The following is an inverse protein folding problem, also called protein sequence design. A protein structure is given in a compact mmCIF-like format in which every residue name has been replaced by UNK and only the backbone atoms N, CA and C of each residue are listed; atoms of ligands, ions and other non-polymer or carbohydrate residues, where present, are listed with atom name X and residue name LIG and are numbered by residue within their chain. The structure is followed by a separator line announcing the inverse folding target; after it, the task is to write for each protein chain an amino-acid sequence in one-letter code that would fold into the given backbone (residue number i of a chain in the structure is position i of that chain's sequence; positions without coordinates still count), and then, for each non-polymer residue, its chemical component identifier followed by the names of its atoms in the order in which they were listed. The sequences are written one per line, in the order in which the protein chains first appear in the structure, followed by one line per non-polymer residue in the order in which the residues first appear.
data_IF_572285020488
#
_entry.id   IF_572285020488
#
_cell.length_a   1.000
_cell.length_b   1.000
_cell.length_c   1.000
_cell.angle_alpha   90.00
_cell.angle_beta   90.00
_cell.angle_gamma   90.00
#
_symmetry.space_group_name_H-M   'P 1'
#
loop_
_entity.id
_entity.type
_entity.pdbx_description
1 polymer ?
#
# COMPACT_ATOMS: atom_id res chain seq x y z
N UNK A 1 -23.29 27.25 -51.14
CA UNK A 1 -22.46 26.66 -51.80
C UNK A 1 -21.94 25.98 -51.79
N UNK A 2 -22.38 24.28 -52.51
CA UNK A 2 -22.52 23.48 -52.46
C UNK A 2 -20.70 22.93 -52.86
N UNK A 3 -20.20 21.52 -52.32
CA UNK A 3 -19.59 20.26 -52.88
C UNK A 3 -18.59 20.06 -51.82
N UNK A 4 -19.11 18.52 -51.40
CA UNK A 4 -18.49 17.64 -51.88
C UNK A 4 -17.09 16.81 -51.27
N UNK A 5 -17.60 15.42 -50.39
CA UNK A 5 -17.10 14.08 -50.30
C UNK A 5 -15.71 13.47 -51.44
N UNK A 6 -15.26 12.88 -50.67
CA UNK A 6 -14.98 11.27 -50.91
C UNK A 6 -13.94 11.04 -50.23
N UNK A 7 -13.90 9.32 -49.17
CA UNK A 7 -14.01 8.70 -49.34
C UNK A 7 -13.21 7.30 -49.59
N UNK A 8 -12.59 6.62 -49.16
CA UNK A 8 -11.53 5.58 -50.00
C UNK A 8 -11.79 4.65 -48.79
N UNK A 9 -12.71 3.49 -48.15
CA UNK A 9 -11.93 2.53 -47.78
C UNK A 9 -10.78 1.87 -48.20
N UNK A 10 -9.70 1.04 -47.77
CA UNK A 10 -9.21 -0.16 -48.46
C UNK A 10 -9.44 -1.23 -47.42
N UNK A 11 -9.58 -2.29 -48.01
CA UNK A 11 -9.96 -3.80 -47.10
C UNK A 11 -8.61 -4.12 -47.38
N UNK A 12 -8.86 -5.55 -45.87
CA UNK A 12 -8.52 -7.03 -45.98
C UNK A 12 -7.36 -7.56 -46.45
N UNK A 13 -6.50 -8.31 -46.40
CA UNK A 13 -6.22 -9.74 -46.44
C UNK A 13 -5.46 -10.88 -45.32
N UNK A 14 -6.32 -11.27 -44.94
CA UNK A 14 -5.83 -12.56 -43.73
C UNK A 14 -5.33 -13.43 -44.69
N UNK A 15 -3.92 -14.26 -44.83
CA UNK A 15 -3.82 -15.24 -45.19
C UNK A 15 -3.23 -16.61 -44.17
N UNK A 16 -3.80 -17.66 -44.19
CA UNK A 16 -4.22 -18.66 -43.43
C UNK A 16 -3.12 -19.98 -44.37
N UNK A 17 -2.62 -20.60 -43.67
CA UNK A 17 -1.68 -21.39 -44.05
C UNK A 17 -1.65 -22.35 -43.26
N UNK A 18 -2.53 -23.51 -43.40
CA UNK A 18 -2.15 -24.95 -42.64
C UNK A 18 -1.22 -25.87 -43.24
N UNK A 19 -0.01 -26.88 -42.98
CA UNK A 19 0.40 -27.50 -43.60
C UNK A 19 0.42 -29.11 -42.48
N UNK A 20 -0.25 -30.36 -43.15
CA UNK A 20 0.07 -31.50 -42.31
C UNK A 20 0.74 -32.55 -42.65
N UNK A 21 1.10 -33.55 -41.86
CA UNK A 21 1.79 -34.74 -42.62
C UNK A 21 3.11 -35.15 -42.35
N UNK A 22 2.94 -35.66 -41.19
CA UNK A 22 3.72 -37.26 -42.02
C UNK A 22 4.10 -38.51 -40.63
N UNK A 23 3.16 -39.59 -41.02
CA UNK A 23 3.38 -40.78 -40.15
C UNK A 23 4.91 -41.41 -40.35
N UNK A 24 5.45 -42.36 -39.50
CA UNK A 24 6.04 -43.46 -39.56
C UNK A 24 6.28 -44.28 -38.65
N UNK A 25 5.89 -45.52 -38.93
CA UNK A 25 5.50 -46.67 -37.47
C UNK A 25 6.52 -47.58 -37.75
N UNK A 26 6.85 -48.55 -36.15
CA UNK A 26 6.97 -49.80 -36.29
C UNK A 26 8.78 -50.05 -35.77
N UNK A 27 8.91 -51.14 -34.83
CA UNK A 27 8.55 -51.86 -34.44
C UNK A 27 8.92 -52.27 -33.03
N UNK A 28 8.69 -53.37 -32.11
CA UNK A 28 8.59 -54.05 -30.98
C UNK A 28 10.32 -54.41 -30.87
N UNK A 29 10.44 -54.82 -29.17
CA UNK A 29 11.08 -55.90 -29.24
C UNK A 29 11.20 -56.49 -27.69
N UNK A 30 10.39 -57.30 -27.01
CA UNK A 30 10.23 -57.39 -26.00
C UNK A 30 11.74 -57.99 -24.91
N UNK A 31 12.17 -57.44 -23.58
CA UNK A 31 12.22 -58.97 -22.65
C UNK A 31 11.80 -58.49 -21.06
N UNK A 32 11.37 -59.09 -20.26
CA UNK A 32 10.86 -59.67 -18.82
C UNK A 32 12.09 -59.32 -17.66
N UNK A 33 11.96 -58.56 -17.14
CA UNK A 33 12.42 -59.39 -15.60
C UNK A 33 11.96 -58.36 -14.31
N UNK A 34 10.92 -58.85 -13.23
CA UNK A 34 10.56 -57.49 -12.17
C UNK A 34 11.44 -58.97 -11.02
N UNK A 35 11.08 -58.00 -10.03
CA UNK A 35 10.96 -56.26 -9.64
C UNK A 35 12.00 -56.31 -8.56
N UNK A 36 12.37 -54.17 -7.96
CA UNK A 36 12.40 -54.31 -6.68
C UNK A 36 12.04 -52.89 -6.15
N UNK A 37 11.49 -53.07 -4.80
CA UNK A 37 10.83 -51.91 -4.34
C UNK A 37 11.97 -50.47 -4.33
N UNK A 38 11.02 -49.77 -4.82
CA UNK A 38 12.26 -48.25 -4.37
C UNK A 38 10.81 -47.18 -3.88
N UNK A 39 10.64 -47.30 -2.38
CA UNK A 39 9.78 -45.95 -1.88
C UNK A 39 10.53 -45.13 -2.33
N UNK A 40 9.11 -44.37 -3.11
CA UNK A 40 9.07 -43.21 -3.83
C UNK A 40 8.75 -42.19 -2.45
N UNK A 41 9.96 -41.50 -2.03
CA UNK A 41 9.28 -40.32 -1.36
C UNK A 41 9.19 -38.93 -2.09
N UNK A 42 8.25 -38.54 -2.56
CA UNK A 42 7.39 -37.63 -3.57
C UNK A 42 7.96 -36.44 -2.60
N UNK A 43 8.65 -35.47 -2.96
CA UNK A 43 9.01 -34.62 -2.27
C UNK A 43 7.98 -33.69 -2.93
N UNK A 44 6.56 -33.01 -2.10
CA UNK A 44 5.85 -32.26 -2.73
C UNK A 44 6.45 -30.82 -2.53
N UNK A 45 6.95 -30.74 -4.14
CA UNK A 45 7.06 -29.20 -4.48
C UNK A 45 5.74 -28.37 -3.89
N UNK A 46 5.94 -27.68 -2.72
CA UNK A 46 5.08 -26.39 -2.77
C UNK A 46 5.54 -25.29 -3.70
N UNK A 47 4.98 -24.97 -4.66
CA UNK A 47 5.16 -23.89 -5.90
C UNK A 47 4.19 -22.84 -4.73
N UNK A 48 5.17 -21.37 -4.09
CA UNK A 48 4.35 -20.52 -3.69
C UNK A 48 3.39 -20.25 -5.15
N UNK A 49 2.41 -20.41 -5.03
CA UNK A 49 1.41 -19.62 -6.21
C UNK A 49 1.89 -17.98 -5.80
N UNK A 50 2.29 -17.40 -7.06
CA UNK A 50 2.33 -16.07 -7.15
C UNK A 50 0.46 -15.78 -7.14
N UNK A 51 0.63 -14.75 -6.38
CA UNK A 51 -0.65 -14.44 -6.47
C UNK A 51 -0.76 -12.94 -7.81
N UNK A 52 -0.38 -13.64 -8.38
CA UNK A 52 -0.69 -12.31 -9.23
C UNK A 52 -2.17 -11.50 -9.65
N UNK A 53 -2.22 -10.46 -8.46
CA UNK A 53 -3.90 -10.26 -8.88
C UNK A 53 -3.56 -9.12 -9.73
N UNK A 54 -4.81 -9.86 -10.70
CA UNK A 54 -5.50 -8.74 -12.05
C UNK A 54 -5.75 -7.57 -11.18
N UNK A 55 -4.97 -6.29 -11.60
CA UNK A 55 -4.75 -4.71 -11.14
C UNK A 55 -6.17 -4.32 -11.38
N UNK A 56 -6.80 -5.06 -12.15
CA UNK A 56 -8.34 -4.67 -12.73
C UNK A 56 -9.36 -5.04 -12.20
N UNK A 57 -8.80 -5.71 -11.02
CA UNK A 57 -9.76 -6.56 -10.13
C UNK A 57 -9.71 -5.23 -8.31
N UNK A 58 -8.31 -4.42 -8.48
CA UNK A 58 -7.84 -3.56 -7.44
C UNK A 58 -9.12 -2.03 -7.49
N UNK A 59 -8.76 -1.73 -8.57
CA UNK A 59 -9.28 -0.14 -8.98
C UNK A 59 -10.75 -0.22 -9.69
N UNK A 60 -11.64 0.44 -9.90
CA UNK A 60 -12.55 0.66 -10.59
C UNK A 60 -12.01 2.03 -11.77
N UNK A 61 -12.90 1.58 -12.90
CA UNK A 61 -12.46 2.83 -13.53
C UNK A 61 -12.75 4.10 -13.60
N UNK A 62 -13.57 4.52 -12.65
CA UNK A 62 -14.17 5.76 -11.49
C UNK A 62 -12.91 6.16 -10.52
N UNK A 63 -12.60 4.83 -9.92
CA UNK A 63 -11.17 4.89 -9.27
C UNK A 63 -9.96 5.76 -9.45
N UNK A 64 -9.82 5.59 -10.91
CA UNK A 64 -8.80 5.86 -11.59
C UNK A 64 -8.96 7.21 -12.64
N UNK A 65 -9.69 7.89 -12.03
CA UNK A 65 -10.21 9.06 -13.19
C UNK A 65 -9.74 10.41 -12.43
N UNK A 66 -8.89 10.91 -12.86
CA UNK A 66 -7.97 11.87 -12.58
C UNK A 66 -8.44 13.15 -12.68
N UNK A 67 -9.96 13.05 -13.56
CA UNK A 67 -10.25 14.33 -13.77
C UNK A 67 -11.97 13.86 -13.61
N UNK A 68 -12.40 15.07 -12.76
CA UNK A 68 -13.89 15.45 -12.03
C UNK A 68 -14.73 15.30 -13.89
N UNK A 69 -15.81 15.18 -14.01
CA UNK A 69 -16.82 15.10 -14.81
C UNK A 69 -17.57 16.43 -14.05
N UNK A 70 -17.99 17.68 -14.60
CA UNK A 70 -17.83 18.83 -13.95
C UNK A 70 -19.68 19.16 -14.93
N UNK A 71 -20.14 18.71 -15.05
CA UNK A 71 -21.23 18.47 -16.02
C UNK A 71 -22.31 18.10 -14.87
N UNK A 72 -23.20 19.42 -14.50
CA UNK A 72 -23.90 19.44 -13.48
C UNK A 72 -23.50 19.36 -12.08
N UNK A 73 -22.32 19.85 -11.85
CA UNK A 73 -21.88 19.76 -10.36
C UNK A 73 -22.79 20.77 -9.80
N UNK A 74 -22.15 20.53 -8.54
CA UNK A 74 -22.65 21.73 -7.53
C UNK A 74 -21.58 22.69 -7.05
N UNK A 75 -21.12 23.77 -7.07
CA UNK A 75 -20.72 24.73 -6.24
C UNK A 75 -20.73 25.48 -5.35
N UNK A 76 -19.83 25.21 -4.00
CA UNK A 76 -20.06 25.47 -3.13
C UNK A 76 -18.68 26.61 -3.06
N UNK A 77 -18.67 27.86 -2.25
CA UNK A 77 -17.63 28.62 -1.68
C UNK A 77 -17.77 28.42 -0.40
N UNK A 78 -16.66 27.95 0.25
CA UNK A 78 -16.48 27.91 1.64
C UNK A 78 -16.80 29.52 2.67
N UNK A 79 -17.62 29.66 3.79
CA UNK A 79 -17.80 30.49 4.61
C UNK A 79 -17.70 30.51 5.91
N UNK A 80 -17.05 31.07 6.93
CA UNK A 80 -16.90 31.09 8.21
C UNK A 80 -17.93 30.09 9.24
N UNK A 81 -17.74 29.12 9.61
CA UNK A 81 -18.88 28.50 11.05
C UNK A 81 -20.29 28.08 9.49
N UNK A 82 -20.16 28.18 8.74
CA UNK A 82 -20.85 27.43 7.86
C UNK A 82 -20.35 26.15 7.36
N UNK A 83 -21.27 25.14 7.91
CA UNK A 83 -21.20 23.56 7.57
C UNK A 83 -21.92 23.17 6.61
N UNK A 84 -21.57 22.64 5.28
CA UNK A 84 -22.10 22.04 4.48
C UNK A 84 -22.32 20.54 4.38
N UNK A 85 -23.32 19.95 4.07
CA UNK A 85 -24.25 19.03 4.44
C UNK A 85 -24.38 18.23 2.89
N UNK A 86 -24.04 17.58 2.42
CA UNK A 86 -24.17 16.72 0.84
C UNK A 86 -25.15 15.36 1.12
N UNK A 87 -26.31 15.51 1.32
CA UNK A 87 -27.34 14.03 1.40
C UNK A 87 -27.70 13.04 0.06
N UNK A 88 -26.94 13.62 -1.14
CA UNK A 88 -27.67 13.14 -2.28
C UNK A 88 -26.28 12.79 -3.56
N UNK A 89 -26.19 11.96 -4.67
CA UNK A 89 -24.79 11.33 -5.13
C UNK A 89 -24.98 12.60 -6.31
N UNK A 90 -23.75 13.00 -6.50
CA UNK A 90 -23.33 13.98 -7.24
C UNK A 90 -21.87 14.22 -7.07
N UNK A 91 -21.51 15.43 -7.53
CA UNK A 91 -20.45 16.58 -8.38
C UNK A 91 -20.27 17.38 -7.04
N UNK A 92 -19.62 17.85 -6.57
CA UNK A 92 -19.54 19.07 -5.82
C UNK A 92 -18.39 19.44 -5.44
N UNK A 93 -18.17 20.33 -6.02
CA UNK A 93 -16.92 21.94 -5.97
C UNK A 93 -16.95 22.75 -5.46
N UNK A 94 -15.99 22.70 -4.21
CA UNK A 94 -15.39 23.16 -3.37
C UNK A 94 -14.39 24.44 -3.85
N UNK A 95 -14.88 25.57 -3.28
CA UNK A 95 -13.28 27.03 -3.52
C UNK A 95 -13.49 27.63 -1.95
N UNK A 96 -12.70 28.59 -2.28
CA UNK A 96 -12.89 29.36 -1.41
C UNK A 96 -11.80 29.27 0.03
N UNK A 97 -11.80 30.37 1.32
CA UNK A 97 -10.87 29.73 2.24
C UNK A 97 -11.99 29.93 3.76
N UNK A 98 -12.39 28.73 4.59
CA UNK A 98 -13.36 29.47 5.35
C UNK A 98 -11.93 28.92 6.92
N UNK A 99 -12.80 28.93 8.16
CA UNK A 99 -12.81 28.83 9.33
C UNK A 99 -13.90 28.33 9.99
N UNK A 100 -13.60 27.10 10.75
CA UNK A 100 -14.88 26.59 11.79
C UNK A 100 -15.70 25.62 10.37
N UNK A 101 -15.49 24.87 9.21
CA UNK A 101 -16.26 24.46 8.43
C UNK A 101 -16.23 23.06 8.28
N UNK A 102 -17.12 22.24 8.55
CA UNK A 102 -17.13 20.78 8.16
C UNK A 102 -18.09 20.43 7.10
N UNK A 103 -17.63 20.14 5.83
CA UNK A 103 -17.75 18.96 4.67
C UNK A 103 -18.93 17.82 5.07
N UNK A 104 -19.73 17.81 5.59
CA UNK A 104 -20.51 16.20 6.13
C UNK A 104 -20.65 15.74 4.78
N UNK A 105 -20.85 14.41 4.49
CA UNK A 105 -21.61 13.69 3.05
C UNK A 105 -22.37 12.42 4.51
N UNK A 106 -23.80 12.71 4.17
CA UNK A 106 -24.72 12.05 4.59
C UNK A 106 -25.50 11.74 4.01
N UNK A 107 -25.45 10.92 3.10
CA UNK A 107 -26.10 10.23 1.81
C UNK A 107 -26.48 8.89 1.83
N UNK A 108 -27.32 8.00 0.73
CA UNK A 108 -27.45 6.85 0.55
C UNK A 108 -26.71 6.17 0.75
N UNK A 109 -26.68 4.50 1.24
CA UNK A 109 -25.81 3.35 1.27
C UNK A 109 -25.43 3.01 -0.28
N UNK A 110 -26.13 3.37 -1.08
CA UNK A 110 -25.71 3.16 -2.89
C UNK A 110 -25.11 5.05 -3.13
N UNK A 111 -25.35 5.55 -2.91
CA UNK A 111 -24.48 6.79 -3.20
C UNK A 111 -22.98 7.23 -3.67
N UNK A 112 -23.10 7.73 -4.91
CA UNK A 112 -21.42 8.00 -5.03
C UNK A 112 -21.01 9.40 -5.05
N UNK A 113 -20.45 9.95 -3.62
CA UNK A 113 -20.00 11.22 -3.70
C UNK A 113 -18.86 11.57 -4.12
N UNK A 114 -18.54 12.79 -5.24
CA UNK A 114 -17.25 13.13 -5.43
C UNK A 114 -16.92 14.65 -5.11
N UNK A 115 -16.20 15.22 -4.13
CA UNK A 115 -16.03 16.13 -3.70
C UNK A 115 -14.57 16.77 -4.23
N UNK A 116 -14.68 17.96 -5.11
CA UNK A 116 -13.79 17.88 -5.79
C UNK A 116 -13.10 19.68 -5.38
N UNK A 117 -11.75 19.37 -5.37
CA UNK A 117 -11.24 20.91 -4.29
C UNK A 117 -10.54 21.68 -5.22
N UNK A 118 -11.52 23.08 -5.55
CA UNK A 118 -10.76 24.19 -6.50
C UNK A 118 -10.54 25.35 -5.51
N UNK A 119 -9.19 25.34 -5.24
CA UNK A 119 -8.05 26.06 -4.55
C UNK A 119 -9.06 26.25 -2.89
N UNK A 120 -9.30 24.93 -2.01
CA UNK A 120 -9.98 25.29 -1.00
C UNK A 120 -9.28 25.45 0.46
N UNK A 121 -9.23 26.25 0.91
CA UNK A 121 -8.61 25.93 2.42
C UNK A 121 -9.45 26.57 3.64
N UNK A 122 -9.24 25.02 4.55
CA UNK A 122 -10.74 25.25 5.74
C UNK A 122 -9.51 24.86 6.85
N UNK A 123 -9.61 25.76 8.05
CA UNK A 123 -9.05 25.62 8.75
C UNK A 123 -10.27 24.87 10.22
N UNK A 124 -10.01 24.15 11.04
CA UNK A 124 -10.91 23.92 12.30
C UNK A 124 -9.98 23.48 13.21
N UNK A 125 -10.60 23.93 14.65
CA UNK A 125 -10.01 23.55 15.90
C UNK A 125 -10.21 22.33 16.18
N UNK A 126 -11.45 21.56 16.07
CA UNK A 126 -11.75 20.11 16.30
C UNK A 126 -13.12 18.99 15.94
N UNK A 127 -13.18 19.96 14.35
CA UNK A 127 -13.96 19.04 14.10
C UNK A 127 -13.18 18.81 12.61
N UNK A 128 -13.01 17.05 11.93
CA UNK A 128 -12.99 17.04 10.68
C UNK A 128 -13.50 18.25 9.79
N UNK A 129 -12.49 18.09 8.47
CA UNK A 129 -13.11 19.53 7.02
C UNK A 129 -13.59 18.47 6.39
N UNK A 130 -13.70 17.37 6.23
CA UNK A 130 -14.33 16.62 5.75
C UNK A 130 -14.95 15.24 6.23
N UNK A 131 -16.32 15.29 6.40
CA UNK A 131 -16.69 14.12 7.53
C UNK A 131 -17.86 13.26 6.59
N UNK A 132 -17.24 12.00 6.13
CA UNK A 132 -18.00 11.24 5.78
C UNK A 132 -19.06 10.10 6.67
N UNK A 133 -20.24 10.62 7.09
CA UNK A 133 -21.38 9.38 7.48
C UNK A 133 -22.25 8.44 7.08
N UNK A 134 -22.16 8.80 5.84
CA UNK A 134 -22.79 7.53 5.05
C UNK A 134 -22.69 7.78 3.42
N UNK A 135 -22.70 7.07 2.98
CA UNK A 135 -22.03 6.44 1.34
C UNK A 135 -21.51 5.30 0.93
N UNK A 136 -22.17 4.83 -0.80
CA UNK A 136 -21.11 4.00 -0.71
C UNK A 136 -19.87 4.00 -0.50
N UNK A 137 -19.48 5.43 -1.56
CA UNK A 137 -17.82 5.62 -1.84
C UNK A 137 -18.19 6.88 -2.07
N UNK A 138 -16.96 7.77 -1.47
CA UNK A 138 -16.58 9.07 -1.36
C UNK A 138 -15.51 9.44 -2.09
N UNK A 139 -15.31 10.13 -3.03
CA UNK A 139 -13.97 10.65 -3.89
C UNK A 139 -13.68 11.94 -3.60
N UNK A 140 -13.09 12.18 -2.93
CA UNK A 140 -11.57 13.71 -2.68
C UNK A 140 -10.74 13.93 -3.88
N UNK A 141 -11.11 14.45 -5.06
CA UNK A 141 -10.39 14.68 -6.26
C UNK A 141 -9.85 16.39 -5.92
N UNK A 142 -8.54 16.22 -6.08
CA UNK A 142 -8.10 17.51 -6.33
C UNK A 142 -7.89 18.12 -7.65
N UNK A 143 -8.36 19.52 -7.90
CA UNK A 143 -7.82 19.77 -9.47
C UNK A 143 -6.22 20.27 -9.55
N UNK A 144 -5.90 21.30 -10.75
CA UNK A 144 -4.56 21.74 -10.78
C UNK A 144 -4.39 23.33 -9.81
N UNK A 145 -5.37 22.92 -8.70
CA UNK A 145 -5.05 23.84 -7.26
C UNK A 145 -4.60 23.25 -6.02
N UNK A 146 -4.02 24.36 -5.52
CA UNK A 146 -3.50 24.57 -4.08
C UNK A 146 -4.56 24.10 -3.52
N UNK A 147 -5.01 22.91 -2.11
CA UNK A 147 -5.99 23.15 -1.42
C UNK A 147 -5.30 22.92 0.03
N UNK A 148 -5.98 22.97 1.16
CA UNK A 148 -5.26 22.93 2.46
C UNK A 148 -6.20 22.86 3.81
N UNK A 149 -6.13 21.82 4.02
CA UNK A 149 -6.83 21.46 5.31
C UNK A 149 -6.27 21.51 6.95
N UNK A 150 -6.55 21.57 7.87
CA UNK A 150 -5.69 21.84 8.82
C UNK A 150 -6.93 21.86 10.31
N UNK A 151 -6.24 20.72 11.26
CA UNK A 151 -7.20 20.65 12.40
C UNK A 151 -6.39 21.00 13.83
N UNK A 152 -6.40 22.24 14.63
CA UNK A 152 -5.28 22.32 15.61
C UNK A 152 -5.10 22.19 17.07
N UNK A 153 -6.80 21.97 16.82
CA UNK A 153 -7.28 21.21 18.40
C UNK A 153 -7.22 19.95 19.07
N UNK A 154 -7.71 19.68 20.15
CA UNK A 154 -8.57 18.11 20.25
C UNK A 154 -9.55 18.00 19.47
N UNK A 155 -10.29 16.78 18.69
CA UNK A 155 -10.90 16.38 17.88
C UNK A 155 -12.51 15.95 18.73
N UNK A 156 -13.36 16.25 18.15
CA UNK A 156 -14.66 16.18 18.82
C UNK A 156 -15.58 15.00 18.61
N UNK A 157 -15.87 13.80 19.22
CA UNK A 157 -16.34 12.77 19.06
C UNK A 157 -17.69 13.15 18.51
N UNK A 158 -18.54 12.72 17.56
CA UNK A 158 -19.91 12.43 17.00
C UNK A 158 -20.78 11.14 17.59
N UNK A 159 -21.32 11.72 18.60
CA UNK A 159 -21.58 9.99 19.81
C UNK A 159 -20.81 9.42 20.16
N UNK A 160 -20.86 8.28 19.60
CA UNK A 160 -19.92 6.73 19.55
C UNK A 160 -18.36 6.89 19.11
N UNK A 161 -18.55 7.94 17.69
CA UNK A 161 -17.90 7.75 16.74
C UNK A 161 -16.36 8.87 16.91
N UNK A 162 -15.60 8.03 17.04
CA UNK A 162 -14.12 8.93 17.62
C UNK A 162 -13.73 9.72 16.45
N UNK A 163 -13.76 10.56 15.71
CA UNK A 163 -13.88 11.37 14.54
C UNK A 163 -12.26 12.22 14.63
N UNK A 164 -10.96 11.54 14.17
CA UNK A 164 -10.17 11.92 15.23
C UNK A 164 -9.17 12.66 13.60
N UNK A 165 -9.60 12.29 12.81
CA UNK A 165 -8.94 12.49 10.99
C UNK A 165 -8.97 13.90 10.89
N UNK A 166 -8.21 14.45 9.76
CA UNK A 166 -9.10 16.06 8.96
C UNK A 166 -10.04 15.69 7.96
N UNK A 167 -9.78 14.82 6.96
CA UNK A 167 -10.75 13.75 6.47
C UNK A 167 -10.63 12.63 7.31
N UNK A 168 -12.05 12.40 7.45
CA UNK A 168 -12.58 10.84 8.44
C UNK A 168 -13.81 10.09 7.41
N UNK A 169 -13.84 8.91 7.02
CA UNK A 169 -14.77 8.65 6.43
C UNK A 169 -15.13 7.30 7.19
N UNK A 170 -16.39 6.85 7.47
CA UNK A 170 -17.05 5.66 7.64
C UNK A 170 -17.04 4.72 7.10
N UNK A 171 -17.16 5.24 5.13
CA UNK A 171 -17.44 4.12 4.15
C UNK A 171 -16.15 4.25 3.27
N UNK A 172 -16.12 3.69 2.00
CA UNK A 172 -14.92 3.78 1.10
C UNK A 172 -14.56 5.56 0.75
N UNK A 173 -13.05 5.33 0.86
CA UNK A 173 -12.58 6.92 0.84
C UNK A 173 -11.78 6.61 -1.13
N UNK A 174 -11.94 7.10 -1.29
CA UNK A 174 -11.22 7.28 -2.73
C UNK A 174 -10.31 8.72 -2.90
N UNK A 175 -9.09 9.24 -3.12
CA UNK A 175 -8.05 10.52 -2.64
C UNK A 175 -7.23 10.37 -4.24
N UNK A 176 -7.81 11.42 -5.36
CA UNK A 176 -7.17 11.19 -6.36
C UNK A 176 -7.18 12.80 -7.27
N UNK A 177 -7.04 12.64 -8.30
CA UNK A 177 -6.56 14.50 -9.05
C UNK A 177 -5.02 14.67 -9.52
N UNK A 178 -5.22 15.16 -10.02
CA UNK A 178 -3.51 16.03 -10.81
C UNK A 178 -3.30 17.50 -9.46
N UNK A 179 -4.21 18.05 -8.57
CA UNK A 179 -3.59 18.85 -8.11
C UNK A 179 -3.21 18.50 -6.30
N UNK A 180 -2.81 19.63 -5.88
CA UNK A 180 -2.15 19.56 -4.35
C UNK A 180 -2.99 19.35 -3.11
N UNK A 181 -3.31 18.84 -1.92
CA UNK A 181 -3.81 18.68 -0.52
C UNK A 181 -2.58 18.67 -0.04
N UNK A 182 -2.94 19.64 1.33
CA UNK A 182 -1.77 19.91 2.51
C UNK A 182 -2.93 20.02 3.17
N UNK A 183 -2.34 18.47 4.42
CA UNK A 183 -2.94 18.46 6.02
C UNK A 183 -2.33 18.57 6.86
N UNK A 184 -2.60 19.53 7.51
CA UNK A 184 -2.01 19.52 8.85
C UNK A 184 -3.12 19.17 10.26
N UNK A 185 -2.55 18.06 10.54
CA UNK A 185 -3.48 17.59 12.10
C UNK A 185 -2.88 17.46 13.25
N UNK A 186 -3.59 17.34 14.59
CA UNK A 186 -3.20 17.64 15.89
C UNK A 186 -3.30 15.81 16.30
N UNK A 187 -4.09 15.54 14.88
CA UNK A 187 -3.95 13.81 15.33
C UNK A 187 -3.89 12.84 14.24
N UNK A 188 -4.43 12.23 13.77
CA UNK A 188 -4.81 11.75 12.66
C UNK A 188 -5.00 12.51 11.30
N UNK A 189 -4.19 12.44 10.18
CA UNK A 189 -4.83 13.16 8.65
C UNK A 189 -5.88 13.11 8.41
N UNK A 190 -5.88 11.68 7.38
CA UNK A 190 -6.73 11.06 6.72
C UNK A 190 -7.23 9.17 7.68
N UNK A 191 -8.47 9.47 7.97
CA UNK A 191 -8.65 8.20 8.67
C UNK A 191 -10.15 7.59 7.91
N UNK A 192 -9.95 6.43 7.31
CA UNK A 192 -10.83 5.58 6.88
C UNK A 192 -11.48 4.36 7.79
N UNK A 193 -12.46 4.29 7.88
CA UNK A 193 -13.59 3.21 8.84
C UNK A 193 -13.63 1.74 7.69
N UNK A 194 -13.09 2.05 6.44
CA UNK A 194 -13.21 1.17 5.42
C UNK A 194 -12.38 0.88 4.64
N UNK A 195 -11.88 0.73 2.79
CA UNK A 195 -11.22 0.80 1.98
C UNK A 195 -10.86 2.10 1.87
N UNK A 196 -9.44 2.61 1.54
CA UNK A 196 -8.65 3.70 1.54
C UNK A 196 -8.10 3.57 -0.11
N UNK A 197 -8.52 4.00 -0.88
CA UNK A 197 -7.90 3.92 -2.04
C UNK A 197 -7.24 5.62 -2.82
N UNK A 198 -5.88 5.33 -3.25
CA UNK A 198 -5.40 6.45 -3.55
C UNK A 198 -5.22 6.37 -5.19
N UNK A 199 -5.23 6.99 -6.07
CA UNK A 199 -4.49 6.52 -6.97
C UNK A 199 -4.08 8.04 -8.06
N UNK A 200 -3.60 8.92 -7.72
CA UNK A 200 -2.95 10.09 -7.96
C UNK A 200 -3.34 11.61 -7.00
N UNK A 201 -2.64 12.62 -7.16
CA UNK A 201 -2.48 13.61 -6.18
C UNK A 201 -0.93 13.74 -5.97
N UNK A 202 -0.95 14.96 -5.12
CA UNK A 202 0.03 15.68 -4.19
C UNK A 202 -0.50 15.58 -2.70
N UNK A 203 0.81 15.22 -2.20
CA UNK A 203 0.10 14.95 -0.51
C UNK A 203 1.06 15.70 0.10
N UNK A 204 0.80 16.73 0.73
CA UNK A 204 1.90 17.20 2.30
C UNK A 204 1.26 16.96 2.98
N UNK A 205 1.11 15.13 4.12
CA UNK A 205 0.87 15.11 5.59
C UNK A 205 1.79 15.63 6.50
N UNK A 206 1.50 16.34 7.78
CA UNK A 206 1.97 16.35 9.06
C UNK A 206 0.85 15.80 10.10
N UNK A 207 0.93 15.10 10.68
CA UNK A 207 0.21 15.04 11.56
C UNK A 207 0.62 14.53 12.90
N UNK A 208 0.15 14.42 13.73
CA UNK A 208 0.93 14.13 15.41
C UNK A 208 0.80 12.69 15.67
N UNK A 209 0.05 12.25 15.31
CA UNK A 209 -0.35 10.37 15.35
C UNK A 209 -0.08 10.03 13.61
N UNK A 210 -0.92 9.10 13.20
CA UNK A 210 -1.24 8.42 11.64
C UNK A 210 -1.30 9.64 10.60
N UNK A 211 -0.53 9.49 9.42
CA UNK A 211 -0.98 10.36 8.11
C UNK A 211 -2.01 9.57 7.77
N UNK A 212 -1.73 8.24 7.27
CA UNK A 212 -2.96 7.53 6.79
C UNK A 212 -3.37 6.29 7.09
N UNK A 213 -4.67 6.45 7.78
CA UNK A 213 -4.98 4.95 8.23
C UNK A 213 -6.15 4.75 7.57
N UNK A 214 -6.16 3.38 7.47
CA UNK A 214 -7.97 2.72 7.16
C UNK A 214 -7.78 1.42 7.71
N UNK A 215 -8.97 1.04 8.15
CA UNK A 215 -9.58 -0.60 8.69
C UNK A 215 -9.38 -1.51 7.70
N UNK A 216 -9.76 -1.47 6.43
CA UNK A 216 -9.84 -2.85 5.93
C UNK A 216 -8.45 -3.06 5.05
N UNK A 217 -8.45 -1.70 3.94
CA UNK A 217 -7.30 -1.73 3.39
C UNK A 217 -6.98 -0.33 2.69
N UNK A 218 -5.67 -0.10 2.89
CA UNK A 218 -4.63 0.77 2.15
C UNK A 218 -3.98 0.21 1.01
N UNK A 219 -4.93 0.91 -0.69
CA UNK A 219 -4.66 0.31 -2.02
C UNK A 219 -3.88 2.16 -2.68
N UNK A 220 -2.49 1.50 -2.84
CA UNK A 220 -1.90 2.92 -3.15
C UNK A 220 -1.54 2.41 -5.49
N UNK A 221 -2.41 3.32 -6.32
CA UNK A 221 -2.20 3.10 -7.70
C UNK A 221 -0.84 4.15 -7.95
N UNK A 222 -0.76 4.94 -7.89
CA UNK A 222 -0.06 6.15 -7.86
C UNK A 222 -0.41 7.06 -7.01
N UNK A 223 0.76 8.30 -6.69
CA UNK A 223 0.89 10.15 -5.70
C UNK A 223 1.94 10.52 -5.37
N UNK A 224 2.06 11.69 -4.86
CA UNK A 224 3.20 12.02 -4.60
C UNK A 224 3.14 12.44 -2.97
N UNK A 225 4.12 11.71 -2.22
CA UNK A 225 3.68 11.90 -0.94
C UNK A 225 5.13 12.36 -0.16
N UNK A 226 4.66 13.59 0.80
CA UNK A 226 5.49 14.07 1.65
C UNK A 226 4.92 14.35 3.18
N UNK A 227 5.58 12.96 3.93
CA UNK A 227 4.82 12.94 4.91
C UNK A 227 5.55 13.03 6.14
N UNK A 228 5.46 13.36 7.71
CA UNK A 228 5.92 13.48 8.66
C UNK A 228 4.56 13.16 9.46
N UNK A 229 4.73 11.69 10.16
CA UNK A 229 3.71 11.67 11.30
C UNK A 229 4.38 11.17 12.75
N UNK A 230 3.60 11.52 13.75
CA UNK A 230 3.66 11.26 15.04
C UNK A 230 3.65 9.89 15.67
N UNK A 231 3.35 9.11 14.81
CA UNK A 231 3.59 7.14 14.83
C UNK A 231 3.64 6.67 13.27
N UNK A 232 2.21 6.25 12.54
CA UNK A 232 2.53 5.71 11.63
C UNK A 232 2.47 6.73 10.25
N UNK A 233 3.32 6.52 9.02
CA UNK A 233 2.73 7.02 7.74
C UNK A 233 1.79 6.34 7.08
N UNK A 234 1.68 5.07 7.01
CA UNK A 234 0.24 4.31 6.71
C UNK A 234 0.12 3.54 7.39
N UNK A 235 -1.37 3.28 7.88
CA UNK A 235 -1.57 1.97 8.42
C UNK A 235 -3.02 1.40 8.08
N UNK A 236 -2.62 0.21 8.40
CA UNK A 236 -4.12 -0.41 7.80
C UNK A 236 -4.21 -1.43 9.26
N UNK A 237 -5.19 -1.24 9.77
CA UNK A 237 -5.49 -2.42 10.67
C UNK A 237 -6.75 -2.89 11.13
N UNK A 238 -7.39 -3.50 11.07
CA UNK A 238 -8.82 -4.07 11.25
C UNK A 238 -8.86 -4.73 12.60
N UNK A 239 -9.35 -4.48 13.69
CA UNK A 239 -9.52 -5.12 15.14
C UNK A 239 -10.33 -6.35 15.16
N UNK A 240 -11.65 -6.54 14.09
CA UNK A 240 -12.48 -7.09 14.30
C UNK A 240 -12.45 -8.43 13.02
N UNK A 241 -11.76 -8.21 11.84
CA UNK A 241 -11.16 -9.57 11.14
C UNK A 241 -9.46 -9.26 10.60
N UNK A 242 -8.97 -10.40 11.21
CA UNK A 242 -7.99 -10.77 10.92
C UNK A 242 -7.15 -11.02 9.75
N UNK A 243 -8.40 -10.80 8.78
CA UNK A 243 -8.34 -11.36 7.09
C UNK A 243 -7.60 -9.72 6.76
N UNK A 244 -8.30 -8.73 7.20
CA UNK A 244 -8.22 -7.50 6.43
C UNK A 244 -7.14 -6.58 7.08
N UNK A 245 -6.79 -5.34 6.75
CA UNK A 245 -5.27 -4.72 7.28
C UNK A 245 -4.65 -4.92 6.22
N UNK A 246 -4.85 -5.27 4.91
CA UNK A 246 -4.03 -4.69 3.85
C UNK A 246 -3.25 -3.54 3.53
N UNK A 247 -1.67 -3.10 2.89
CA UNK A 247 -1.07 -2.03 2.63
C UNK A 247 -0.77 -2.53 0.77
N UNK A 248 -1.18 -2.33 0.08
CA UNK A 248 -0.34 -2.27 -1.19
C UNK A 248 -0.22 -0.59 -2.09
N UNK A 249 1.09 -0.81 -2.26
CA UNK A 249 1.97 0.28 -3.27
C UNK A 249 2.16 -0.24 -4.67
N UNK A 250 1.73 0.18 -5.85
CA UNK A 250 2.01 -0.41 -7.11
C UNK A 250 2.76 0.52 -7.77
N UNK A 251 2.52 1.97 -7.10
CA UNK A 251 3.24 2.90 -7.64
C UNK A 251 3.45 4.24 -7.03
N UNK A 252 3.97 5.00 -7.02
CA UNK A 252 3.93 6.68 -6.47
C UNK A 252 5.72 7.28 -6.38
N UNK A 253 5.81 7.75 -5.63
CA UNK A 253 6.68 8.55 -5.09
C UNK A 253 6.32 9.20 -3.70
N UNK A 254 7.13 8.66 -2.52
CA UNK A 254 6.80 8.79 -1.22
C UNK A 254 8.03 9.77 -0.53
N UNK A 255 8.09 10.13 0.23
CA UNK A 255 9.54 10.53 1.50
C UNK A 255 8.46 10.84 2.64
N UNK A 256 8.82 9.77 3.44
CA UNK A 256 7.78 10.11 4.94
C UNK A 256 8.64 9.60 6.11
N UNK A 257 8.32 10.74 6.94
CA UNK A 257 9.29 10.82 7.84
C UNK A 257 8.47 10.07 9.09
N UNK A 258 8.33 9.02 9.79
CA UNK A 258 7.02 8.63 11.10
C UNK A 258 8.28 8.29 12.20
N UNK A 259 7.81 8.58 13.29
CA UNK A 259 8.36 7.72 14.59
C UNK A 259 8.04 6.62 15.13
N UNK A 260 7.11 5.96 14.61
CA UNK A 260 6.91 4.31 14.80
C UNK A 260 6.90 3.63 13.30
N UNK A 261 6.03 3.10 12.98
CA UNK A 261 6.29 2.70 11.90
C UNK A 261 5.89 3.74 9.78
N UNK A 262 6.89 3.38 9.00
CA UNK A 262 6.42 3.65 7.89
C UNK A 262 5.17 3.84 7.09
N UNK A 263 5.39 1.88 7.13
CA UNK A 263 4.46 1.61 6.31
C UNK A 263 3.54 0.05 7.41
N UNK A 264 2.81 0.27 8.18
CA UNK A 264 2.01 -0.38 8.61
C UNK A 264 0.89 -1.62 7.79
N UNK A 265 0.97 -2.55 8.00
CA UNK A 265 -0.08 -3.35 7.46
C UNK A 265 -0.43 -4.24 8.29
N UNK A 266 -1.68 -4.73 8.89
CA UNK A 266 -1.80 -5.81 9.80
C UNK A 266 -1.82 -7.23 9.37
N UNK A 267 -2.34 -7.24 8.17
CA UNK A 267 -1.87 -8.45 7.68
C UNK A 267 -0.96 -9.28 6.46
N UNK A 268 -1.09 -8.16 5.17
CA UNK A 268 0.17 -7.97 4.08
C UNK A 268 0.25 -6.42 4.04
N UNK A 269 1.70 -6.42 3.51
CA UNK A 269 2.22 -5.59 2.99
C UNK A 269 2.73 -5.75 1.98
N UNK A 270 2.46 -5.26 0.76
CA UNK A 270 2.87 -4.86 -0.99
C UNK A 270 3.56 -4.02 -1.44
N UNK A 271 4.25 -4.08 -2.05
CA UNK A 271 5.16 -3.19 -2.87
C UNK A 271 5.48 -4.09 -4.26
N UNK A 272 4.58 -3.56 -5.56
CA UNK A 272 4.54 -3.66 -6.43
C UNK A 272 5.64 -2.71 -7.65
N UNK A 273 5.73 -1.43 -7.05
CA UNK A 273 6.53 -0.11 -7.65
C UNK A 273 6.69 1.04 -6.82
N UNK A 274 7.08 1.56 -7.51
CA UNK A 274 7.24 3.19 -6.40
C UNK A 274 8.56 3.74 -6.23
N UNK A 275 8.72 4.75 -5.94
CA UNK A 275 9.88 5.20 -5.45
C UNK A 275 9.88 5.77 -3.89
N UNK A 276 10.47 5.34 -2.81
CA UNK A 276 9.99 5.13 -1.55
C UNK A 276 11.74 5.09 -0.97
N UNK A 277 11.71 6.78 0.19
CA UNK A 277 12.45 7.17 0.87
C UNK A 277 12.11 7.16 2.30
N UNK A 278 12.52 6.47 3.16
CA UNK A 278 11.94 6.14 4.88
C UNK A 278 12.78 6.44 5.60
N UNK A 279 12.28 7.35 6.68
CA UNK A 279 12.97 7.59 7.83
C UNK A 279 11.81 7.70 8.96
N UNK A 280 12.17 5.94 9.47
CA UNK A 280 11.20 5.49 10.85
C UNK A 280 11.64 4.79 11.90
N UNK A 281 11.30 4.35 12.69
CA UNK A 281 11.21 3.39 14.05
C UNK A 281 11.43 2.26 13.03
N UNK A 282 10.28 1.66 12.55
CA UNK A 282 10.78 0.49 11.48
C UNK A 282 10.10 0.97 10.00
N UNK A 283 10.99 0.43 9.11
CA UNK A 283 10.52 0.83 7.79
C UNK A 283 9.51 0.54 7.24
N UNK A 284 9.18 -0.95 7.57
CA UNK A 284 7.77 -2.02 6.79
C UNK A 284 7.82 -2.76 7.88
N UNK A 285 6.06 -2.85 8.43
CA UNK A 285 6.09 -3.61 9.40
C UNK A 285 4.97 -4.00 9.21
N UNK A 286 4.46 -5.66 9.06
CA UNK A 286 3.15 -6.58 8.77
C UNK A 286 3.47 -7.93 8.98
N UNK A 287 2.31 -8.91 9.12
CA UNK A 287 2.54 -10.30 9.38
C UNK A 287 2.80 -10.89 7.80
N UNK A 288 2.49 -10.43 6.72
CA UNK A 288 3.52 -10.66 5.44
C UNK A 288 3.72 -9.12 4.45
N UNK A 289 5.19 -10.00 4.51
CA UNK A 289 5.60 -8.60 3.54
C UNK A 289 5.95 -9.13 2.03
N UNK A 290 5.62 -8.44 0.99
CA UNK A 290 5.66 -8.58 -0.27
C UNK A 290 6.42 -7.89 -1.28
N UNK A 291 7.73 -8.00 -1.38
CA UNK A 291 8.25 -6.64 -2.61
C UNK A 291 8.76 -7.65 -3.75
N UNK A 292 8.35 -7.17 -5.15
CA UNK A 292 8.49 -7.87 -6.49
C UNK A 292 9.31 -6.75 -7.35
N UNK A 293 8.98 -5.50 -6.55
CA UNK A 293 9.54 -4.25 -7.60
C UNK A 293 9.25 -2.73 -6.63
N UNK A 294 10.06 -1.86 -7.82
CA UNK A 294 10.44 -0.53 -6.61
C UNK A 294 11.83 -0.35 -6.38
N UNK A 295 12.01 1.33 -6.22
CA UNK A 295 13.36 1.79 -5.22
C UNK A 295 12.93 2.07 -4.29
N UNK A 296 13.20 1.37 -3.39
CA UNK A 296 13.03 1.65 -1.75
C UNK A 296 14.48 1.60 -0.80
N UNK A 297 14.30 3.40 0.03
CA UNK A 297 15.58 3.69 0.41
C UNK A 297 15.00 3.64 2.04
N UNK A 298 15.60 2.94 3.34
CA UNK A 298 15.16 2.67 4.44
C UNK A 298 16.14 2.89 5.15
N UNK A 299 15.99 4.22 6.51
CA UNK A 299 17.06 4.88 7.31
C UNK A 299 15.99 3.75 8.64
N UNK A 300 15.86 3.29 9.29
CA UNK A 300 14.95 2.73 10.08
C UNK A 300 15.96 2.68 11.65
N UNK A 301 15.48 3.15 12.89
CA UNK A 301 15.77 2.78 13.83
C UNK A 301 15.96 1.47 15.24
N UNK A 302 14.86 1.26 14.61
CA UNK A 302 14.61 -0.44 15.33
C UNK A 302 14.62 -1.48 14.19
N UNK A 303 13.57 -2.09 13.08
CA UNK A 303 13.88 -2.69 12.15
C UNK A 303 13.51 -2.12 10.92
N UNK A 304 14.60 -2.66 9.80
CA UNK A 304 14.34 -2.17 8.30
C UNK A 304 13.01 -2.84 7.88
N UNK A 305 12.63 -4.12 7.98
CA UNK A 305 11.49 -4.65 7.58
C UNK A 305 11.32 -5.69 8.54
N UNK A 306 10.01 -5.61 8.83
CA UNK A 306 9.68 -6.90 10.12
C UNK A 306 8.62 -7.34 9.72
N UNK A 307 8.40 -8.76 9.66
CA UNK A 307 7.40 -9.58 9.53
C UNK A 307 7.15 -10.38 10.76
N UNK A 308 6.14 -9.88 11.90
CA UNK A 308 5.47 -9.91 13.08
C UNK A 308 4.53 -10.76 12.92
N UNK A 309 3.97 -11.24 14.01
CA UNK A 309 2.32 -12.02 14.08
C UNK A 309 1.62 -10.64 14.16
N UNK A 310 0.87 -9.56 13.34
CA UNK A 310 0.10 -8.81 13.67
C UNK A 310 -1.46 -9.30 12.86
N UNK A 311 -1.81 -10.42 12.11
CA UNK A 311 -3.10 -11.05 12.21
C UNK A 311 -2.29 -12.55 12.30
N UNK A 312 -3.65 -12.86 13.15
CA UNK A 312 -3.84 -14.02 12.87
C UNK A 312 -4.35 -15.05 11.98
N UNK A 313 -4.83 -14.35 11.20
CA UNK A 313 -4.90 -15.59 9.98
C UNK A 313 -3.89 -15.98 9.14
N UNK A 314 -2.93 -15.13 9.09
CA UNK A 314 -1.67 -15.09 8.28
C UNK A 314 -0.35 -15.78 9.02
N UNK A 315 0.72 -16.52 8.67
CA UNK A 315 2.09 -16.85 8.99
C UNK A 315 2.89 -15.79 8.86
N UNK A 316 4.24 -15.41 9.66
CA UNK A 316 4.85 -14.53 9.07
C UNK A 316 5.80 -14.85 8.48
N UNK A 317 6.05 -13.84 7.26
CA UNK A 317 6.95 -14.07 5.86
C UNK A 317 7.31 -13.31 5.14
N UNK A 318 8.49 -12.73 5.14
CA UNK A 318 9.10 -11.53 4.30
C UNK A 318 9.63 -12.40 2.75
N UNK A 319 8.71 -11.98 1.75
CA UNK A 319 9.23 -12.46 0.70
C UNK A 319 9.72 -11.35 -0.57
N UNK A 320 11.01 -11.70 -0.93
CA UNK A 320 11.81 -10.19 -1.81
C UNK A 320 12.15 -10.98 -3.18
N UNK A 321 11.71 -10.63 -4.12
CA UNK A 321 11.64 -11.40 -5.67
C UNK A 321 12.01 -10.07 -6.82
N UNK A 322 12.24 -9.02 -6.16
CA UNK A 322 12.66 -8.25 -7.21
C UNK A 322 12.70 -6.77 -6.54
N UNK A 323 12.90 -5.26 -7.01
CA UNK A 323 13.11 -4.47 -6.74
C UNK A 323 14.68 -3.92 -6.25
N UNK A 324 14.66 -2.45 -6.28
CA UNK A 324 15.97 -2.24 -5.47
C UNK A 324 15.59 -1.97 -4.06
N UNK A 325 16.58 -2.32 -3.08
CA UNK A 325 16.26 -1.91 -1.66
C UNK A 325 17.64 -1.61 -1.13
N UNK A 326 17.98 -0.36 -0.75
CA UNK A 326 18.72 -0.44 0.32
C UNK A 326 18.24 0.46 1.57
N UNK A 327 18.48 -0.40 2.65
CA UNK A 327 18.71 -0.09 4.24
C UNK A 327 19.47 -0.07 5.13
N UNK A 328 19.65 0.91 5.51
CA UNK A 328 20.76 1.20 6.35
C UNK A 328 20.20 1.60 8.32
N UNK A 329 20.41 0.50 8.87
CA UNK A 329 20.22 0.65 10.12
C UNK A 329 20.98 1.76 11.38
N UNK A 330 20.10 1.97 12.49
CA UNK A 330 20.98 2.68 13.35
C UNK A 330 21.78 2.00 14.19
N UNK A 331 22.75 2.69 15.18
CA UNK A 331 23.61 1.50 15.82
C UNK A 331 22.57 0.96 17.25
N UNK A 332 22.52 -0.56 17.24
CA UNK A 332 21.96 -1.20 18.15
C UNK A 332 21.66 -2.04 18.36
N UNK A 333 20.73 -2.97 18.97
CA UNK A 333 19.90 -4.37 18.76
C UNK A 333 18.46 -4.14 17.67
N UNK A 334 19.15 -4.01 16.20
CA UNK A 334 18.39 -3.64 15.42
C UNK A 334 18.41 -4.64 14.21
N UNK A 335 17.59 -4.78 13.43
CA UNK A 335 17.54 -6.48 12.51
C UNK A 335 17.18 -5.34 11.03
N UNK A 336 17.72 -5.59 9.47
CA UNK A 336 17.54 -4.75 8.70
C UNK A 336 16.50 -5.47 8.07
N UNK A 337 16.41 -6.49 8.46
CA UNK A 337 15.61 -7.81 8.15
C UNK A 337 15.30 -8.58 8.84
N UNK A 338 14.21 -8.51 9.86
CA UNK A 338 13.51 -9.45 10.47
C UNK A 338 12.49 -9.93 10.15
N UNK A 339 12.28 -11.74 10.49
CA UNK A 339 11.07 -12.21 10.12
C UNK A 339 10.30 -13.54 11.00
N UNK A 340 9.69 -12.67 11.90
CA UNK A 340 9.36 -14.16 12.99
C UNK A 340 8.74 -15.35 12.33
N UNK A 341 8.82 -15.55 11.23
CA UNK A 341 8.52 -16.56 10.35
C UNK A 341 9.87 -16.97 9.36
N UNK A 342 9.24 -17.46 7.99
CA UNK A 342 10.26 -17.77 6.81
C UNK A 342 10.87 -16.23 6.53
N UNK A 343 11.82 -16.54 5.62
CA UNK A 343 12.44 -15.34 4.93
C UNK A 343 13.27 -16.23 3.69
N UNK A 344 12.10 -15.20 2.66
CA UNK A 344 12.42 -15.95 0.73
C UNK A 344 13.03 -15.08 0.59
N UNK A 345 14.27 -14.54 -0.85
CA UNK A 345 14.85 -13.86 -1.32
C UNK A 345 15.34 -14.62 -3.28
N UNK A 346 14.45 -14.36 -3.68
CA UNK A 346 14.48 -14.90 -4.87
C UNK A 346 15.11 -14.15 -6.32
N UNK A 347 14.96 -12.56 -6.03
CA UNK A 347 15.31 -11.31 -6.92
C UNK A 347 15.93 -10.36 -5.83
N UNK A 348 15.74 -9.11 -7.33
CA UNK A 348 16.25 -8.01 -6.61
C UNK A 348 17.72 -7.41 -6.19
N UNK A 349 17.55 -6.48 -5.88
CA UNK A 349 19.36 -5.50 -5.41
C UNK A 349 19.23 -4.82 -4.01
N UNK A 350 19.53 -6.20 -3.74
CA UNK A 350 19.92 -5.68 -2.07
C UNK A 350 20.47 -5.06 -1.12
N UNK A 351 20.68 -3.69 -0.68
CA UNK A 351 22.27 -3.37 -0.09
C UNK A 351 21.42 -2.96 1.64
N UNK A 352 22.72 -4.05 2.16
CA UNK A 352 22.06 -3.17 3.70
C UNK A 352 23.41 -2.87 4.82
N UNK A 353 23.34 -1.89 5.33
CA UNK A 353 24.05 -1.24 6.15
C UNK A 353 23.46 -1.90 7.72
N UNK A 354 24.01 -2.50 8.42
CA UNK A 354 23.33 -3.24 9.49
C UNK A 354 25.09 -4.01 10.51
N UNK A 355 24.60 -3.80 11.90
CA UNK A 355 25.06 -4.98 12.16
C UNK A 355 24.39 -6.27 12.35
N UNK A 356 22.96 -6.33 12.28
CA UNK A 356 22.38 -7.49 12.31
C UNK A 356 22.07 -7.34 10.75
N UNK A 357 22.17 -8.27 9.92
CA UNK A 357 21.64 -7.89 8.68
C UNK A 357 20.01 -8.67 8.53
N UNK A 358 20.34 -9.53 9.05
CA UNK A 358 18.85 -10.92 9.13
C UNK A 358 19.12 -11.43 9.92
N UNK A 359 17.79 -11.79 10.67
CA UNK A 359 16.97 -12.61 11.76
C UNK A 359 15.62 -13.53 11.25
N UNK A 360 15.65 -14.49 11.30
CA UNK A 360 14.44 -15.40 10.56
C UNK A 360 14.20 -16.66 11.83
N UNK A 361 13.10 -17.04 12.45
CA UNK A 361 12.40 -18.07 12.96
C UNK A 361 12.48 -19.57 12.60
N UNK A 362 12.07 -19.30 11.01
CA UNK A 362 11.82 -20.07 10.37
C UNK A 362 12.82 -20.57 9.29
N UNK A 363 12.66 -20.63 7.80
CA UNK A 363 13.43 -21.02 6.32
C UNK A 363 13.89 -19.90 6.24
N UNK A 364 15.11 -19.81 6.05
CA UNK A 364 15.71 -18.55 5.02
C UNK A 364 16.25 -18.95 3.63
N UNK A 365 15.66 -18.65 2.15
CA UNK A 365 16.14 -19.20 1.27
C UNK A 365 16.76 -17.81 0.69
N UNK A 366 18.01 -18.36 -0.11
CA UNK A 366 18.29 -17.08 -0.96
C UNK A 366 18.49 -17.67 -2.54
N UNK A 367 17.23 -17.71 -3.53
CA UNK A 367 17.63 -18.51 -5.12
C UNK A 367 18.16 -17.12 -6.22
N UNK A 368 17.87 -15.96 -5.61
CA UNK A 368 18.29 -15.48 -6.43
C UNK A 368 18.24 -13.68 -6.18
N UNK A 369 19.10 -12.78 -6.96
CA UNK A 369 19.04 -11.39 -6.87
C UNK A 369 20.56 -11.54 -6.05
N UNK A 370 21.23 -10.03 -5.74
CA UNK A 370 22.28 -9.73 -5.47
C UNK A 370 22.05 -9.32 -4.37
N UNK A 371 22.59 -9.69 -3.13
CA UNK A 371 22.90 -8.73 -1.72
C UNK A 371 23.81 -8.51 -1.67
N UNK A 372 24.57 -7.37 -0.73
CA UNK A 372 25.52 -6.49 -0.53
C UNK A 372 25.15 -5.98 1.36
N UNK A 373 26.34 -6.56 1.69
CA UNK A 373 25.61 -6.49 3.41
C UNK A 373 27.40 -5.99 3.80
N UNK A 374 27.17 -4.27 4.33
CA UNK A 374 28.48 -3.78 4.56
C UNK A 374 29.74 -3.72 3.90
N UNK A 375 29.10 -3.83 2.28
CA UNK A 375 29.89 -3.16 1.36
C UNK A 375 30.34 -4.84 0.32
N UNK A 376 30.25 -5.71 1.19
CA UNK A 376 30.20 -7.40 1.25
C UNK A 376 29.59 -8.24 0.21
N UNK A 377 29.34 -8.29 -1.17
CA UNK A 377 28.73 -9.39 -1.16
C UNK A 377 28.25 -10.63 -0.55
N UNK A 378 27.22 -10.93 -0.32
CA UNK A 378 27.04 -12.69 0.54
C UNK A 378 25.93 -13.15 -0.96
N UNK A 379 26.57 -14.62 -0.30
CA UNK A 379 25.48 -16.00 -1.22
C UNK A 379 24.77 -17.03 -0.82
N UNK A 380 24.59 -16.65 0.92
CA UNK A 380 23.49 -17.44 1.63
C UNK A 380 23.59 -16.01 2.66
N UNK A 381 21.79 -16.47 3.26
CA UNK A 381 21.80 -15.80 4.63
C UNK A 381 22.12 -15.85 5.51
N UNK A 382 22.31 -15.41 6.71
CA UNK A 382 23.27 -16.09 7.83
C UNK A 382 22.46 -15.44 9.09
N UNK A 383 21.43 -16.03 9.13
CA UNK A 383 20.65 -15.74 10.64
C UNK A 383 21.34 -15.33 11.37
N UNK A 384 21.31 -14.13 12.13
CA UNK A 384 22.26 -13.51 13.38
C UNK A 384 21.36 -13.45 14.42
N UNK A 385 20.32 -14.62 14.97
CA UNK A 385 19.42 -14.74 15.94
C UNK A 385 20.32 -13.88 17.47
N UNK A 386 20.42 -13.12 18.02
CA UNK A 386 20.61 -12.05 18.65
C UNK A 386 20.26 -12.49 20.27
N UNK A 387 20.92 -13.11 21.01
CA UNK A 387 20.12 -13.49 21.85
C UNK A 387 20.25 -15.39 22.66
N UNK A 388 21.15 -15.86 22.05
CA UNK A 388 21.55 -16.96 22.82
C UNK A 388 22.97 -16.94 23.29
N UNK A 389 22.34 -16.56 24.95
CA UNK A 389 24.00 -16.88 25.46
C UNK A 389 24.00 -18.43 25.89
N UNK A 390 24.82 -19.03 25.12
CA UNK A 390 25.30 -20.43 25.04
C UNK A 390 25.96 -20.53 26.75
N UNK A 391 25.26 -21.19 27.11
CA UNK A 391 25.24 -21.47 28.22
C UNK A 391 27.15 -22.30 28.83
N UNK A 392 27.37 -21.44 29.20
CA UNK A 392 28.64 -22.22 29.79
C UNK A 392 28.59 -23.30 31.02
N UNK A 393 28.75 -24.03 30.58
CA UNK A 393 29.04 -25.73 31.23
C UNK A 393 29.93 -25.17 31.99
N UNK A 394 29.48 -24.95 33.69
CA UNK A 394 30.32 -24.88 34.73
C UNK A 394 30.38 -26.08 34.66
N UNK A 395 31.21 -27.11 34.63
CA UNK A 395 31.63 -28.25 35.59
C UNK A 395 32.05 -27.93 36.54
N UNK A 396 31.41 -28.19 37.75
CA UNK A 396 31.67 -28.01 39.14
C UNK A 396 32.81 -29.39 39.29
N UNK A 397 34.02 -28.82 39.67
CA UNK A 397 35.01 -29.97 39.96
C UNK A 397 34.63 -29.79 42.20
#
# INVERSE_FOLDING_TARGET
MKINKTGKNILLAAVLSLMLCGCGSSAESNSKAEPEQNTNNTVETVTAETVSSDDSERFTERDLQQTPDLENAVYYTVSDGENITISEEGVYVLSGSAEEVTVAVDAADDAKVQIVLDGVSIKNTSSPVIYVKHADKVFVTTTDSENIFQVTGSFSSDGDTNTDGVIFSKDDLVLNGGGTLTISSSENGVVCKDDLKITGGTYYVTASSKAFEANDSILINDGTFSITAGTDGFHSENDEDDTKGELVILGGTFNISAKDDALHGQSIVTIEGGTLEIEAGEGIESTQVTISDGTINITAADDGINAGQKSKAYDPVITISGGNLTIEMAAGDTDAIDSNGDLYISGGSINITAQSPFDYDGTGEYTGGTIIVNGATVTSLTNQMMGGFAGQNRKRG
#
